data_IF_623806583031
#
_entry.id   IF_623806583031
#
_cell.length_a   1.000
_cell.length_b   1.000
_cell.length_c   1.000
_cell.angle_alpha   90.00
_cell.angle_beta   90.00
_cell.angle_gamma   90.00
#
_symmetry.space_group_name_H-M   'P 1'
#
loop_
_entity.id
_entity.type
_entity.pdbx_description
1 polymer ?
#
# COMPACT_ATOMS: atom_id res chain seq x y z
N UNK A 1 -41.49 -1.04 40.28
CA UNK A 1 -40.51 -0.08 39.47
C UNK A 1 -40.01 1.19 40.39
N UNK A 2 -39.82 2.31 41.08
CA UNK A 2 -40.22 3.69 41.47
C UNK A 2 -39.87 4.21 40.34
N UNK A 3 -39.96 5.38 40.09
CA UNK A 3 -39.78 6.31 39.05
C UNK A 3 -38.12 6.89 38.78
N UNK A 4 -38.04 6.82 40.02
CA UNK A 4 -36.36 7.46 40.36
C UNK A 4 -35.39 5.67 39.94
N UNK A 5 -35.70 4.69 40.42
CA UNK A 5 -35.18 3.43 39.67
C UNK A 5 -34.90 3.72 38.01
N UNK A 6 -36.44 3.72 37.30
CA UNK A 6 -36.23 3.99 35.62
C UNK A 6 -35.40 5.13 35.46
N UNK A 7 -35.25 6.53 36.44
CA UNK A 7 -34.05 7.32 35.76
C UNK A 7 -32.55 6.27 36.15
N UNK A 8 -32.48 6.46 37.23
CA UNK A 8 -31.15 5.84 37.18
C UNK A 8 -31.01 4.88 36.35
N UNK A 9 -31.87 3.81 35.89
CA UNK A 9 -31.37 2.71 35.01
C UNK A 9 -31.09 3.48 33.43
N UNK A 10 -31.92 4.47 33.43
CA UNK A 10 -31.95 5.06 31.76
C UNK A 10 -30.58 5.81 31.87
N UNK A 11 -30.42 6.37 32.86
CA UNK A 11 -29.19 7.10 33.01
C UNK A 11 -27.98 6.59 33.09
N UNK A 12 -27.91 5.38 33.51
CA UNK A 12 -26.59 4.33 33.40
C UNK A 12 -26.63 4.02 32.03
N UNK A 13 -27.82 3.29 31.82
CA UNK A 13 -27.94 3.19 29.86
C UNK A 13 -27.43 4.30 29.02
N UNK A 14 -27.27 5.40 29.22
CA UNK A 14 -26.91 6.76 28.36
C UNK A 14 -25.51 6.45 29.01
N UNK A 15 -25.03 6.63 29.87
CA UNK A 15 -23.47 6.57 30.62
C UNK A 15 -22.77 5.69 29.64
N UNK A 16 -23.41 4.75 29.34
CA UNK A 16 -23.13 3.04 28.79
C UNK A 16 -22.86 3.36 27.11
N UNK A 17 -23.66 3.88 26.85
CA UNK A 17 -23.87 4.63 25.44
C UNK A 17 -22.33 5.26 24.74
N UNK A 18 -22.27 6.31 26.03
CA UNK A 18 -21.63 7.15 25.66
C UNK A 18 -20.19 6.54 26.21
N UNK A 19 -19.61 5.67 26.73
CA UNK A 19 -18.47 5.29 26.46
C UNK A 19 -18.11 4.42 25.92
N UNK A 20 -19.57 3.51 25.13
CA UNK A 20 -18.96 2.65 23.53
C UNK A 20 -18.81 3.87 22.62
N UNK A 21 -19.42 4.69 22.39
CA UNK A 21 -19.25 5.59 21.47
C UNK A 21 -17.94 6.08 21.52
N UNK A 22 -17.33 7.07 22.57
CA UNK A 22 -16.42 7.22 22.60
C UNK A 22 -15.24 6.32 22.30
N UNK A 23 -15.28 5.43 23.20
CA UNK A 23 -14.51 3.81 22.69
C UNK A 23 -14.03 3.61 21.01
N UNK A 24 -15.36 3.45 20.34
CA UNK A 24 -15.43 3.49 18.97
C UNK A 24 -14.80 4.27 17.81
N UNK A 25 -15.26 5.53 18.69
CA UNK A 25 -14.62 6.70 17.43
C UNK A 25 -13.27 7.27 18.30
N UNK A 26 -12.31 6.75 18.90
CA UNK A 26 -10.98 6.63 19.55
C UNK A 26 -10.58 5.79 18.71
N UNK A 27 -10.92 4.43 18.51
CA UNK A 27 -10.59 3.36 18.28
C UNK A 27 -10.57 3.31 16.24
N UNK A 28 -11.38 3.93 15.69
CA UNK A 28 -11.78 4.67 14.46
C UNK A 28 -11.24 5.19 14.03
N UNK A 29 -10.41 6.42 14.81
CA UNK A 29 -9.31 7.55 14.49
C UNK A 29 -8.27 6.87 14.05
N UNK A 30 -8.15 5.90 15.20
CA UNK A 30 -6.13 5.19 15.46
C UNK A 30 -6.33 4.39 13.98
N UNK A 31 -7.36 3.86 13.68
CA UNK A 31 -7.41 2.93 12.32
C UNK A 31 -7.36 3.55 11.10
N UNK A 32 -8.16 4.77 10.98
CA UNK A 32 -7.93 5.79 9.92
C UNK A 32 -6.81 6.53 9.57
N UNK A 33 -5.83 7.15 10.42
CA UNK A 33 -4.83 7.36 11.13
C UNK A 33 -3.43 6.87 10.81
N UNK A 34 -3.77 5.40 11.00
CA UNK A 34 -3.36 4.02 10.44
C UNK A 34 -2.71 3.98 8.82
N UNK A 35 -4.21 3.87 8.09
CA UNK A 35 -4.49 3.86 6.68
C UNK A 35 -3.99 4.39 6.24
N UNK A 36 -3.83 6.02 6.74
CA UNK A 36 -2.97 7.13 5.80
C UNK A 36 -1.70 6.85 6.01
N UNK A 37 -1.23 6.53 7.21
CA UNK A 37 0.45 6.28 7.38
C UNK A 37 1.02 5.47 6.33
N UNK A 38 0.06 4.11 6.44
CA UNK A 38 0.61 3.16 5.36
C UNK A 38 0.45 3.15 4.25
N UNK A 39 -0.26 4.28 3.90
CA UNK A 39 -0.55 4.53 2.47
C UNK A 39 0.68 5.36 1.99
N UNK A 40 0.85 6.18 2.83
CA UNK A 40 2.56 7.14 2.53
C UNK A 40 3.71 6.28 2.86
N UNK A 41 3.55 5.59 3.64
CA UNK A 41 4.97 4.00 3.44
C UNK A 41 4.71 3.30 2.36
N UNK A 42 3.60 3.07 1.90
CA UNK A 42 3.75 2.14 0.74
C UNK A 42 4.32 2.93 -0.71
N UNK A 43 3.42 3.98 -0.38
CA UNK A 43 3.72 5.21 -2.15
C UNK A 43 5.25 5.38 -1.94
N UNK A 44 6.08 5.53 -0.56
CA UNK A 44 7.78 5.65 -0.30
C UNK A 44 7.96 4.44 -0.77
N UNK A 45 7.54 3.48 -0.53
CA UNK A 45 8.44 2.24 -1.14
C UNK A 45 8.18 2.11 -2.60
N UNK A 46 6.91 2.54 -2.94
CA UNK A 46 6.70 2.48 -4.45
C UNK A 46 8.17 3.61 -5.33
N UNK A 47 8.36 4.48 -4.94
CA UNK A 47 9.16 5.44 -5.30
C UNK A 47 10.52 5.02 -5.07
N UNK A 48 10.89 3.70 -3.96
CA UNK A 48 11.93 3.46 -3.60
C UNK A 48 12.48 2.27 -4.82
N UNK A 49 11.44 1.97 -5.50
CA UNK A 49 11.70 0.37 -6.25
C UNK A 49 11.59 1.14 -7.64
N UNK A 50 10.66 2.43 -8.01
CA UNK A 50 10.96 3.19 -9.72
C UNK A 50 12.50 3.87 -9.73
N UNK A 51 13.06 3.94 -8.09
CA UNK A 51 14.17 4.49 -8.47
C UNK A 51 15.11 3.44 -8.72
N UNK A 52 15.40 2.15 -8.28
CA UNK A 52 16.00 1.07 -8.21
C UNK A 52 15.74 0.55 -10.24
N UNK A 53 14.82 0.46 -10.52
CA UNK A 53 14.80 0.45 -11.68
C UNK A 53 15.12 1.40 -12.74
N UNK A 54 15.35 2.50 -12.53
CA UNK A 54 15.96 3.11 -13.15
C UNK A 54 17.48 2.96 -12.84
N UNK A 55 18.13 2.83 -11.70
CA UNK A 55 19.60 2.48 -11.69
C UNK A 55 19.86 1.24 -12.61
N UNK A 56 19.09 -0.14 -12.16
CA UNK A 56 19.24 -0.91 -13.33
C UNK A 56 19.64 -0.74 -14.96
N UNK A 57 18.24 0.49 -15.01
CA UNK A 57 18.44 1.06 -16.73
C UNK A 57 19.59 1.33 -16.72
N UNK A 58 20.40 2.87 -15.99
CA UNK A 58 21.31 3.34 -16.42
C UNK A 58 23.00 2.14 -15.68
N UNK A 59 22.96 1.36 -15.22
CA UNK A 59 23.87 0.06 -15.15
C UNK A 59 24.91 -0.13 -16.29
N UNK A 60 24.17 -0.22 -17.48
CA UNK A 60 25.01 -0.68 -18.80
C UNK A 60 24.63 -2.07 -19.06
N UNK A 61 24.23 -2.55 -17.74
CA UNK A 61 23.92 -4.07 -17.76
C UNK A 61 22.79 -4.84 -18.81
N UNK A 62 21.63 -3.63 -19.17
CA UNK A 62 20.88 -4.19 -20.32
C UNK A 62 20.93 -3.93 -21.49
N UNK A 63 20.30 -4.65 -22.57
CA UNK A 63 20.52 -3.73 -23.85
C UNK A 63 19.91 -2.22 -24.00
N UNK A 64 20.43 -1.66 -24.67
CA UNK A 64 19.90 -0.20 -24.71
C UNK A 64 18.16 -0.12 -25.28
N UNK A 65 17.73 -1.34 -25.85
CA UNK A 65 15.87 -1.04 -25.91
C UNK A 65 15.50 -1.22 -25.02
N UNK A 66 16.07 -2.31 -24.17
CA UNK A 66 15.12 -2.78 -22.84
C UNK A 66 15.68 -1.62 -21.06
N UNK A 67 16.63 -0.84 -21.43
CA UNK A 67 17.03 -0.03 -20.64
C UNK A 67 16.22 1.48 -21.07
N UNK A 68 15.62 1.51 -22.30
CA UNK A 68 14.70 2.78 -22.21
C UNK A 68 13.80 2.28 -21.86
N UNK A 69 12.75 1.44 -22.05
CA UNK A 69 11.67 0.82 -21.84
C UNK A 69 11.79 0.59 -20.36
N UNK A 70 12.50 0.14 -19.24
CA UNK A 70 12.44 0.02 -18.02
C UNK A 70 12.59 1.04 -17.32
N UNK A 71 13.73 2.61 -17.91
CA UNK A 71 13.59 3.30 -17.33
C UNK A 71 12.08 4.80 -17.56
N UNK A 72 11.49 4.68 -18.96
CA UNK A 72 10.68 5.07 -19.18
C UNK A 72 8.74 4.37 -18.65
N UNK A 73 9.05 2.82 -18.12
CA UNK A 73 8.24 2.69 -17.10
C UNK A 73 8.24 3.11 -15.67
N UNK A 74 9.42 3.14 -15.25
CA UNK A 74 9.88 3.53 -14.09
C UNK A 74 9.08 5.16 -13.64
N UNK A 75 10.26 5.75 -14.88
CA UNK A 75 9.39 7.30 -14.17
C UNK A 75 7.89 7.45 -14.85
N UNK A 76 6.99 6.82 -15.72
CA UNK A 76 5.56 6.65 -15.38
C UNK A 76 5.11 6.74 -14.12
N UNK A 77 5.73 4.70 -13.76
CA UNK A 77 5.18 4.83 -12.45
C UNK A 77 5.10 5.85 -11.27
N UNK A 78 6.49 6.32 -10.80
CA UNK A 78 6.92 7.83 -10.38
C UNK A 78 5.65 8.76 -10.53
N UNK A 79 5.94 9.57 -11.82
CA UNK A 79 4.92 10.46 -11.71
C UNK A 79 3.63 10.39 -11.63
N UNK A 80 2.99 9.11 -11.90
CA UNK A 80 1.29 8.94 -11.99
C UNK A 80 1.33 8.69 -10.38
N UNK A 81 0.62 10.16 -9.92
CA UNK A 81 -0.29 10.12 -8.52
C UNK A 81 0.41 10.01 -6.91
N UNK A 82 1.78 10.68 -7.08
CA UNK A 82 2.44 10.83 -6.01
C UNK A 82 1.79 11.25 -4.88
N UNK A 83 1.41 11.23 -4.05
CA UNK A 83 1.07 11.55 -2.19
C UNK A 83 2.00 12.64 -1.76
N UNK A 84 1.73 13.80 -2.25
CA UNK A 84 2.30 15.05 -2.27
C UNK A 84 2.30 16.24 -1.41
N UNK A 85 0.62 15.37 -0.49
CA UNK A 85 0.30 16.38 0.68
C UNK A 85 -0.59 15.67 1.95
N UNK A 86 -0.06 15.76 2.91
CA UNK A 86 -1.01 14.94 3.93
C UNK A 86 -2.45 14.90 3.70
N UNK A 87 -2.89 15.87 2.96
CA UNK A 87 -4.32 15.73 2.82
C UNK A 87 -4.83 14.91 1.81
N UNK A 88 -4.11 14.72 0.73
CA UNK A 88 -4.06 13.37 -0.23
C UNK A 88 -3.81 11.63 0.52
N UNK A 89 -3.13 11.88 1.59
CA UNK A 89 -3.01 10.56 1.88
C UNK A 89 -3.63 10.19 2.85
N UNK A 90 -4.46 11.24 3.79
CA UNK A 90 -6.07 11.33 3.72
C UNK A 90 -7.02 10.95 3.42
N UNK A 91 -7.35 11.19 1.58
CA UNK A 91 -7.91 10.49 0.90
C UNK A 91 -7.74 8.58 1.13
N UNK A 92 -8.87 8.28 1.12
CA UNK A 92 -9.41 6.90 1.49
C UNK A 92 -9.31 6.06 0.21
N UNK A 93 -9.01 6.28 -0.84
CA UNK A 93 -9.12 6.03 -2.07
C UNK A 93 -8.02 5.26 -2.88
N UNK A 94 -7.29 4.39 -2.10
CA UNK A 94 -5.66 3.92 -2.18
C UNK A 94 -5.05 4.61 -3.00
N UNK A 95 -4.62 3.94 -4.01
CA UNK A 95 -3.38 4.64 -5.08
C UNK A 95 -3.76 5.68 -5.82
N UNK A 96 -5.31 4.64 -6.86
CA UNK A 96 -5.60 5.45 -7.70
C UNK A 96 -5.47 4.95 -8.91
N UNK A 97 -6.24 4.89 -9.92
CA UNK A 97 -6.34 3.82 -10.86
C UNK A 97 -5.26 4.17 -12.10
N UNK A 98 -4.92 5.19 -12.06
CA UNK A 98 -3.46 5.34 -12.79
C UNK A 98 -2.44 4.99 -11.99
N UNK A 99 -2.03 5.26 -11.07
CA UNK A 99 -1.21 4.73 -10.20
C UNK A 99 -1.00 3.20 -10.62
N UNK A 100 -2.24 2.53 -10.29
CA UNK A 100 -1.89 1.17 -10.31
C UNK A 100 -1.82 0.43 -11.12
N UNK A 101 -2.17 1.15 -12.41
CA UNK A 101 -2.07 0.65 -13.69
C UNK A 101 -0.46 1.22 -14.21
N UNK A 102 0.34 2.29 -13.64
CA UNK A 102 1.41 2.86 -14.41
C UNK A 102 2.24 1.37 -13.42
N UNK A 103 2.25 1.12 -12.09
CA UNK A 103 2.63 0.35 -11.30
C UNK A 103 3.09 -1.13 -11.80
N UNK A 104 1.48 -1.72 -12.43
CA UNK A 104 1.61 -3.02 -13.19
C UNK A 104 2.43 -3.14 -14.50
N UNK A 105 2.35 -1.70 -14.95
CA UNK A 105 3.01 -1.50 -16.17
C UNK A 105 4.42 -1.65 -16.32
N UNK A 106 5.18 -1.41 -14.93
CA UNK A 106 6.73 -1.32 -14.37
C UNK A 106 7.15 -2.56 -14.03
N UNK A 107 5.67 -3.70 -13.15
CA UNK A 107 6.07 -4.73 -13.20
C UNK A 107 6.14 -5.78 -14.43
N UNK A 108 4.88 -5.15 -15.29
CA UNK A 108 5.39 -5.93 -16.76
C UNK A 108 6.37 -6.08 -17.27
N UNK A 109 7.53 -4.87 -17.47
CA UNK A 109 8.31 -4.33 -18.48
C UNK A 109 9.32 -5.06 -17.30
N UNK A 110 9.91 -5.02 -16.26
CA UNK A 110 10.60 -5.43 -15.57
C UNK A 110 10.56 -7.23 -15.37
N UNK A 111 9.17 -7.62 -15.82
CA UNK A 111 9.41 -9.24 -15.67
C UNK A 111 9.30 -9.29 -17.39
N UNK A 112 9.53 -8.93 -18.58
CA UNK A 112 9.34 -9.32 -19.87
C UNK A 112 11.07 -8.95 -19.95
N UNK A 113 12.00 -7.98 -19.20
CA UNK A 113 13.28 -7.56 -19.09
C UNK A 113 14.16 -8.94 -18.38
N UNK A 114 13.73 -8.90 -17.46
CA UNK A 114 14.50 -10.15 -16.37
C UNK A 114 13.70 -11.53 -16.84
N UNK A 115 13.03 -11.83 -17.60
CA UNK A 115 12.35 -12.85 -17.76
C UNK A 115 12.71 -14.35 -18.20
N UNK A 116 14.64 -14.18 -18.71
CA UNK A 116 15.33 -15.22 -18.95
C UNK A 116 16.08 -15.30 -17.83
N UNK A 117 15.85 -16.78 -17.00
CA UNK A 117 16.56 -17.20 -16.04
C UNK A 117 18.46 -16.80 -16.24
N UNK A 118 18.71 -17.42 -17.36
CA UNK A 118 20.14 -16.72 -17.96
C UNK A 118 20.45 -15.35 -17.46
N UNK A 119 19.63 -14.43 -18.35
CA UNK A 119 20.28 -13.21 -17.69
C UNK A 119 20.35 -12.64 -16.75
N UNK A 120 18.67 -12.99 -15.64
CA UNK A 120 18.74 -12.73 -14.17
C UNK A 120 20.51 -13.51 -13.58
N UNK A 121 20.54 -14.64 -13.95
CA UNK A 121 21.95 -15.40 -13.29
C UNK A 121 23.26 -14.25 -14.17
N UNK A 122 23.07 -13.86 -15.23
CA UNK A 122 24.41 -13.19 -15.50
C UNK A 122 24.85 -11.60 -14.85
N UNK A 123 23.58 -11.37 -14.39
CA UNK A 123 23.15 -9.93 -13.86
C UNK A 123 23.63 -9.69 -12.96
N UNK A 124 23.33 -11.30 -11.69
CA UNK A 124 24.08 -11.10 -10.49
C UNK A 124 25.14 -11.93 -10.39
N UNK A 125 25.49 -12.27 -11.22
CA UNK A 125 27.64 -12.63 -11.16
C UNK A 125 28.34 -11.31 -11.69
N UNK A 126 27.51 -10.73 -12.28
CA UNK A 126 28.08 -9.52 -12.89
C UNK A 126 28.67 -8.32 -11.79
N UNK A 127 29.61 -6.90 -13.18
CA UNK A 127 29.09 -6.05 -11.74
C UNK A 127 27.81 -5.28 -11.17
N UNK A 128 26.54 -5.33 -11.77
CA UNK A 128 25.16 -5.34 -11.34
C UNK A 128 24.82 -5.92 -9.98
N UNK A 129 25.68 -7.19 -10.05
CA UNK A 129 25.00 -7.65 -8.34
C UNK A 129 24.27 -7.23 -7.22
N UNK A 130 24.86 -5.74 -7.05
CA UNK A 130 24.62 -5.12 -6.52
C UNK A 130 23.25 -4.19 -6.57
N UNK A 131 22.97 -3.53 -7.37
CA UNK A 131 21.97 -3.10 -8.18
C UNK A 131 20.71 -4.06 -8.02
N UNK A 132 20.61 -5.65 -8.46
CA UNK A 132 20.25 -6.39 -8.76
C UNK A 132 19.37 -6.48 -7.57
N UNK A 133 20.24 -6.70 -6.19
CA UNK A 133 19.59 -7.26 -4.92
C UNK A 133 19.14 -5.96 -4.34
N UNK A 134 19.46 -4.69 -5.05
CA UNK A 134 18.67 -3.47 -4.27
C UNK A 134 17.32 -3.02 -5.01
N UNK A 135 17.31 -3.76 -6.35
CA UNK A 135 15.88 -4.28 -6.51
C UNK A 135 14.76 -5.07 -6.29
N UNK A 136 16.08 -6.22 -5.78
CA UNK A 136 14.93 -7.27 -5.04
C UNK A 136 14.51 -6.88 -3.92
N UNK A 137 15.18 -6.44 -3.05
CA UNK A 137 15.14 -5.81 -1.68
C UNK A 137 13.92 -4.66 -1.48
N UNK A 138 13.96 -3.78 -2.90
CA UNK A 138 13.02 -2.55 -2.59
C UNK A 138 11.51 -3.35 -3.27
N UNK A 139 11.29 -4.28 -4.27
CA UNK A 139 10.28 -5.58 -4.41
C UNK A 139 10.16 -6.00 -3.32
N UNK A 140 10.45 -6.42 -2.52
CA UNK A 140 9.87 -7.19 -1.57
C UNK A 140 8.99 -6.38 -0.50
N UNK A 141 10.03 -5.24 0.10
CA UNK A 141 9.55 -4.11 0.93
C UNK A 141 8.11 -3.49 -0.04
N UNK A 142 8.11 -3.69 -1.09
CA UNK A 142 6.57 -3.05 -1.80
C UNK A 142 5.79 -4.09 -1.22
N UNK A 143 5.88 -5.13 -1.84
CA UNK A 143 4.90 -6.46 -1.34
C UNK A 143 4.23 -6.10 -0.32
N UNK A 144 5.48 -6.31 0.82
CA UNK A 144 5.06 -6.24 2.10
C UNK A 144 3.87 -4.78 2.43
N UNK A 145 4.40 -3.63 2.46
CA UNK A 145 3.86 -2.13 2.40
C UNK A 145 2.35 -2.76 2.03
N UNK A 146 2.42 -3.18 0.69
CA UNK A 146 0.71 -3.46 0.44
C UNK A 146 0.20 -4.52 0.91
N UNK A 147 0.61 -5.38 1.08
CA UNK A 147 -0.33 -5.87 2.31
C UNK A 147 -0.44 -5.64 3.62
N UNK A 148 -0.06 -4.38 4.33
CA UNK A 148 0.04 -4.02 5.59
C UNK A 148 -0.94 -2.82 5.41
N UNK A 149 -0.76 -2.27 4.00
CA UNK A 149 -2.13 -0.91 4.07
C UNK A 149 -3.85 -1.71 3.69
N UNK A 150 -3.30 -2.85 2.86
CA UNK A 150 -4.86 -3.98 2.85
C UNK A 150 -5.39 -4.25 4.08
N UNK A 151 -3.95 -5.05 4.48
CA UNK A 151 -4.69 -5.56 6.24
C UNK A 151 -5.43 -3.99 7.32
N UNK A 152 -4.40 -3.02 7.13
CA UNK A 152 -5.03 -2.00 7.48
C UNK A 152 -6.75 -1.61 7.05
N UNK A 153 -6.98 -1.77 6.08
CA UNK A 153 -8.15 -1.18 5.48
C UNK A 153 -9.11 -2.63 5.71
N UNK A 154 -9.02 -3.35 5.68
CA UNK A 154 -9.86 -4.60 6.10
C UNK A 154 -9.87 -4.33 7.71
N UNK A 155 -9.20 -4.23 8.21
CA UNK A 155 -9.54 -4.04 10.12
C UNK A 155 -10.70 -2.90 9.90
N UNK A 156 -10.19 -1.43 9.10
CA UNK A 156 -10.99 -0.74 9.21
C UNK A 156 -12.17 -1.09 8.84
N UNK A 157 -12.39 -1.58 7.58
CA UNK A 157 -13.49 -2.10 6.76
C UNK A 157 -14.68 -2.77 8.10
N UNK A 158 -14.23 -3.42 8.94
CA UNK A 158 -14.72 -4.65 10.06
C UNK A 158 -14.91 -3.78 11.39
N UNK A 159 -14.39 -3.07 11.38
CA UNK A 159 -14.84 -2.17 12.63
C UNK A 159 -15.80 -1.12 12.13
N UNK A 160 -15.99 -0.56 10.86
CA UNK A 160 -17.01 0.01 10.39
C UNK A 160 -18.39 -0.76 10.04
N UNK A 161 -18.65 -2.09 9.82
CA UNK A 161 -19.91 -2.51 9.74
C UNK A 161 -20.46 -2.74 10.76
N UNK A 162 -19.55 -2.64 12.39
CA UNK A 162 -20.12 -3.18 13.69
C UNK A 162 -21.03 -2.10 13.94
N UNK A 163 -22.23 -2.65 14.39
CA UNK A 163 -24.20 -2.37 14.60
C UNK A 163 -23.68 -0.84 15.08
N UNK A 164 -22.89 -0.64 16.31
CA UNK A 164 -22.61 0.03 17.06
C UNK A 164 -22.36 1.96 16.34
N UNK A 165 -21.25 1.12 15.54
CA UNK A 165 -20.48 2.33 15.09
C UNK A 165 -21.65 3.13 14.10
N UNK A 166 -22.17 2.43 13.49
CA UNK A 166 -23.57 2.44 12.26
C UNK A 166 -24.44 4.03 13.09
N UNK A 167 -24.94 2.97 14.32
CA UNK A 167 -26.11 3.64 15.23
C UNK A 167 -25.93 4.65 15.88
N UNK A 168 -24.04 4.97 16.16
CA UNK A 168 -23.73 6.55 16.43
C UNK A 168 -23.30 7.13 15.00
N UNK A 169 -22.62 6.40 14.39
CA UNK A 169 -22.63 7.61 13.34
C UNK A 169 -21.22 8.29 13.37
N UNK A 170 -20.29 7.49 13.85
CA UNK A 170 -19.20 7.28 14.60
C UNK A 170 -18.56 7.54 13.61
N UNK A 171 -18.48 7.20 12.22
CA UNK A 171 -17.68 6.93 11.31
C UNK A 171 -17.39 8.60 10.13
N UNK A 172 -18.87 9.17 10.41
CA UNK A 172 -19.03 10.52 10.12
C UNK A 172 -19.06 10.40 8.60
N UNK A 173 -18.19 11.67 8.02
CA UNK A 173 -18.34 11.16 6.25
C UNK A 173 -17.26 11.26 5.70
N UNK A 174 -16.25 10.36 6.42
CA UNK A 174 -15.17 9.64 5.97
C UNK A 174 -15.59 8.71 4.81
N UNK A 175 -14.88 8.78 3.40
CA UNK A 175 -15.14 7.62 2.68
C UNK A 175 -14.44 6.33 3.13
N UNK A 176 -15.23 5.30 2.36
CA UNK A 176 -14.87 4.01 3.20
C UNK A 176 -13.77 3.67 2.10
N UNK A 177 -12.50 3.11 3.30
CA UNK A 177 -11.31 2.99 2.58
C UNK A 177 -10.95 1.78 1.48
N UNK A 178 -10.70 2.20 0.79
CA UNK A 178 -10.19 1.19 -0.88
C UNK A 178 -8.92 0.38 -0.65
N UNK A 179 -8.51 -1.00 -0.93
CA UNK A 179 -7.47 -1.73 -1.12
C UNK A 179 -6.88 -1.50 -2.45
N UNK A 180 -5.56 -1.47 -2.33
CA UNK A 180 -4.59 -1.06 -3.41
C UNK A 180 -4.46 -2.84 -4.41
N UNK A 181 -4.49 -2.59 -5.52
CA UNK A 181 -4.34 -3.81 -6.18
C UNK A 181 -3.26 -3.32 -7.51
N UNK A 182 -2.61 -3.70 -7.74
CA UNK A 182 -1.67 -3.62 -8.92
C UNK A 182 -0.72 -5.04 -8.97
N UNK A 183 -0.09 -5.59 -10.04
CA UNK A 183 0.75 -6.24 -10.61
C UNK A 183 1.79 -5.91 -9.80
N UNK A 184 2.34 -6.81 -8.96
CA UNK A 184 3.91 -7.12 -7.90
C UNK A 184 4.17 -8.24 -7.83
N UNK A 185 3.98 -9.46 -8.74
CA UNK A 185 4.93 -10.46 -8.94
C UNK A 185 6.11 -10.57 -9.20
N UNK A 186 7.29 -11.47 -8.50
CA UNK A 186 8.48 -11.03 -8.84
C UNK A 186 8.95 -11.87 -10.09
N UNK A 187 9.75 -11.30 -10.82
CA UNK A 187 10.51 -12.03 -11.83
C UNK A 187 11.31 -13.29 -11.47
N UNK A 188 10.49 -14.47 -12.03
CA UNK A 188 11.09 -15.91 -11.54
C UNK A 188 12.92 -15.97 -10.90
N UNK A 189 13.27 -15.63 -12.39
CA UNK A 189 15.40 -14.91 -11.55
C UNK A 189 15.51 -14.17 -10.55
N UNK A 190 14.08 -13.62 -9.94
CA UNK A 190 14.80 -12.90 -8.38
C UNK A 190 14.05 -13.32 -7.21
N UNK A 191 13.46 -14.97 -7.44
CA UNK A 191 13.15 -15.33 -6.22
C UNK A 191 14.58 -16.16 -5.33
N UNK A 192 14.10 -16.25 -4.30
CA UNK A 192 15.62 -16.40 -3.22
C UNK A 192 15.75 -18.21 -3.68
N UNK A 193 15.05 -19.12 -3.81
CA UNK A 193 15.03 -20.26 -4.01
C UNK A 193 14.98 -20.48 -5.70
N UNK A 194 16.22 -20.03 -5.97
CA UNK A 194 16.35 -20.37 -7.41
C UNK A 194 15.58 -21.09 -8.23
N UNK A 195 14.87 -21.12 -9.11
CA UNK A 195 14.52 -22.64 -10.01
C UNK A 195 15.49 -23.10 -11.13
#
# INVERSE_FOLDING_TARGET
MTWSEMALVALAAVAIGLVFAWQGASRLDRLHRKVAASRIALDAQLLRRASAAVELATSGALDPASAVLVADAAYTASDAGAVTSPAAALKMDGLGADRERAESGLTATLRETLGAPETVRDLRAGPSAEVMTGLAAAWYRVTLARRFHNEAVAQTRRVRRLWYVRLFYLAGRAPMPRTVEFDDALPHGLEPNGG
#
